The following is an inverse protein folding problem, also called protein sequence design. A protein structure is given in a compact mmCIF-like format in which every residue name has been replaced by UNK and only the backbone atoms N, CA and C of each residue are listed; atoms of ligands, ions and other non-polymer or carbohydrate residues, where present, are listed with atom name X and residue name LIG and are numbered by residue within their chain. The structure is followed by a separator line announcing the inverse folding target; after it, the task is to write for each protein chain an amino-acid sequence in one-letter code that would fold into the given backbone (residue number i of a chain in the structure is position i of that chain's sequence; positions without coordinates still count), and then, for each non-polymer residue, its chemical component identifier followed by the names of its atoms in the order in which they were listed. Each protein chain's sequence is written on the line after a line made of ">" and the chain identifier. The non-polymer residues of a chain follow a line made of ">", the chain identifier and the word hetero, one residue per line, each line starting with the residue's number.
data_IF_548467669279
#
_entry.id   IF_548467669279
#
_cell.length_a   1.000
_cell.length_b   1.000
_cell.length_c   1.000
_cell.angle_alpha   90.00
_cell.angle_beta   90.00
_cell.angle_gamma   90.00
#
_symmetry.space_group_name_H-M   'P 1'
#
loop_
_entity.id
_entity.type
_entity.pdbx_description
1 polymer ?
#
# COMPACT_ATOMS: atom_id res chain seq x y z
N UNK A 1 -13.34 21.70 8.97
CA UNK A 1 -12.43 21.78 8.39
C UNK A 1 -11.04 21.32 9.12
N UNK A 2 -10.39 19.83 9.36
CA UNK A 2 -10.01 19.15 10.39
C UNK A 2 -8.65 19.88 9.88
N UNK A 3 -7.59 20.39 10.45
CA UNK A 3 -6.29 21.07 10.01
C UNK A 3 -5.73 19.91 9.67
N UNK A 4 -5.12 19.64 8.85
CA UNK A 4 -4.26 18.96 7.92
C UNK A 4 -3.39 18.86 9.23
N UNK A 5 -2.44 17.61 10.33
CA UNK A 5 -0.88 17.84 10.52
C UNK A 5 -0.10 17.87 9.88
N UNK A 6 0.67 19.32 9.97
CA UNK A 6 1.43 19.76 9.58
C UNK A 6 2.85 19.81 10.71
N UNK A 7 3.62 19.05 10.52
CA UNK A 7 4.66 18.56 11.62
C UNK A 7 6.17 19.66 11.12
N UNK A 8 6.05 20.21 12.31
CA UNK A 8 6.92 21.71 12.35
C UNK A 8 8.35 21.19 12.54
N UNK A 9 8.69 20.11 11.19
CA UNK A 9 9.64 19.56 11.06
C UNK A 9 11.01 21.09 10.67
N UNK A 10 11.52 21.63 11.79
CA UNK A 10 12.65 22.51 12.19
C UNK A 10 14.10 21.72 11.33
N UNK A 11 14.22 21.71 10.18
CA UNK A 11 14.81 20.73 9.42
C UNK A 11 16.06 20.67 10.16
N UNK A 12 16.69 19.56 11.20
CA UNK A 12 18.01 19.27 11.20
C UNK A 12 18.44 18.39 10.70
N UNK A 13 17.87 18.62 9.04
CA UNK A 13 18.75 17.23 7.84
C UNK A 13 18.42 16.26 8.13
N UNK A 14 17.61 15.59 8.35
CA UNK A 14 16.47 14.39 8.46
C UNK A 14 17.36 13.59 9.32
N UNK A 15 17.72 14.05 10.67
CA UNK A 15 17.78 13.28 12.21
C UNK A 15 16.73 13.50 12.41
N UNK A 16 15.96 12.30 13.53
CA UNK A 16 14.73 11.67 13.96
C UNK A 16 13.81 11.11 12.85
N UNK A 17 14.08 11.83 11.87
CA UNK A 17 12.62 11.05 10.17
C UNK A 17 11.63 9.59 10.63
N UNK A 18 13.49 8.48 10.81
CA UNK A 18 12.76 7.18 10.86
C UNK A 18 11.63 7.16 12.39
N UNK A 19 12.16 7.64 13.07
CA UNK A 19 11.85 7.80 14.98
C UNK A 19 10.42 8.66 14.56
N UNK A 20 10.22 9.60 13.58
CA UNK A 20 9.24 10.25 13.87
C UNK A 20 8.09 9.44 13.07
N UNK A 21 8.50 9.30 11.50
CA UNK A 21 7.74 7.98 10.95
C UNK A 21 7.03 6.52 12.05
N UNK A 22 8.14 6.00 12.27
CA UNK A 22 7.51 5.24 13.13
C UNK A 22 6.62 5.42 14.77
N UNK A 23 6.47 6.68 15.12
CA UNK A 23 6.30 6.90 16.37
C UNK A 23 4.25 7.53 15.52
N UNK A 24 4.47 8.04 14.39
CA UNK A 24 3.45 8.16 13.29
C UNK A 24 2.68 7.20 13.52
N UNK A 25 3.14 5.28 12.83
CA UNK A 25 2.37 4.71 13.14
C UNK A 25 2.07 4.13 13.53
N UNK A 26 3.08 3.89 14.85
CA UNK A 26 2.71 3.47 16.09
C UNK A 26 1.10 3.95 16.76
N UNK A 27 1.24 5.56 17.02
CA UNK A 27 0.03 5.62 17.32
C UNK A 27 -1.19 6.19 17.12
N UNK A 28 -0.78 6.03 15.58
CA UNK A 28 -2.31 6.66 14.65
C UNK A 28 -3.04 5.04 15.10
N UNK A 29 -4.63 5.27 15.55
CA UNK A 29 -5.72 4.26 15.52
C UNK A 29 -6.47 4.54 15.04
N UNK A 30 -7.40 3.14 14.35
CA UNK A 30 -8.26 3.45 13.51
C UNK A 30 -9.51 4.40 13.90
N UNK A 31 -9.59 4.56 15.28
CA UNK A 31 -10.80 5.72 15.59
C UNK A 31 -10.36 7.00 15.41
N UNK A 32 -8.85 6.90 15.31
CA UNK A 32 -8.77 8.64 14.62
C UNK A 32 -8.59 8.68 13.53
N UNK A 33 -8.85 7.94 12.25
CA UNK A 33 -8.88 8.18 10.99
C UNK A 33 -10.31 8.80 10.16
N UNK A 34 -10.50 9.97 9.80
CA UNK A 34 -11.94 10.55 9.31
C UNK A 34 -12.62 9.75 8.46
N UNK A 35 -14.22 9.64 8.55
CA UNK A 35 -15.15 8.41 8.48
C UNK A 35 -15.20 8.77 7.08
N UNK A 36 -14.72 9.71 6.25
CA UNK A 36 -14.68 10.13 4.82
C UNK A 36 -13.73 9.17 4.19
N UNK A 37 -12.62 9.23 4.82
CA UNK A 37 -11.36 8.79 4.67
C UNK A 37 -11.16 6.71 4.51
N UNK A 38 -12.00 6.11 5.83
CA UNK A 38 -12.25 5.07 5.62
C UNK A 38 -13.23 4.61 5.07
N UNK A 39 -14.03 5.34 4.19
CA UNK A 39 -15.14 4.61 3.66
C UNK A 39 -14.52 4.92 1.73
N UNK A 40 -13.08 6.02 1.55
CA UNK A 40 -12.40 6.06 0.61
C UNK A 40 -11.12 4.74 0.39
N UNK A 41 -10.78 4.61 1.97
CA UNK A 41 -10.01 3.35 1.21
C UNK A 41 -10.64 1.84 1.38
N UNK A 42 -12.11 1.60 1.97
CA UNK A 42 -12.51 0.63 1.64
C UNK A 42 -12.97 0.48 -0.21
N UNK A 43 -13.16 1.49 -1.14
CA UNK A 43 -13.26 1.45 -2.04
C UNK A 43 -11.79 1.22 -2.84
N UNK A 44 -10.97 1.95 -2.64
CA UNK A 44 -9.48 0.95 -2.80
C UNK A 44 -9.81 -0.28 -2.94
N UNK A 45 -9.14 -0.66 -1.51
CA UNK A 45 -9.27 -2.25 -1.17
C UNK A 45 -10.21 -3.21 -2.08
N UNK A 46 -11.18 -2.80 -2.21
CA UNK A 46 -12.21 -3.42 -3.30
C UNK A 46 -11.63 -3.10 -4.45
N UNK A 47 -11.38 -2.24 -5.21
CA UNK A 47 -10.58 -1.96 -6.40
C UNK A 47 -9.47 -2.88 -6.36
N UNK A 48 -8.51 -2.65 -5.62
CA UNK A 48 -6.71 -3.30 -5.71
C UNK A 48 -7.04 -4.55 -5.51
N UNK A 49 -8.31 -5.11 -4.76
CA UNK A 49 -8.78 -7.06 -4.98
C UNK A 49 -8.76 -7.22 -6.47
N UNK A 50 -9.97 -6.23 -6.93
CA UNK A 50 -10.20 -6.24 -8.38
C UNK A 50 -9.10 -6.87 -9.36
N UNK A 51 -8.25 -5.49 -9.36
CA UNK A 51 -7.12 -5.11 -10.07
C UNK A 51 -6.42 -6.35 -9.92
N UNK A 52 -6.05 -6.98 -8.66
CA UNK A 52 -5.02 -8.23 -8.09
C UNK A 52 -5.73 -9.50 -9.21
N UNK A 53 -6.91 -9.67 -9.29
CA UNK A 53 -7.41 -10.37 -9.90
C UNK A 53 -7.34 -10.85 -11.21
N UNK A 54 -7.43 -9.53 -12.09
CA UNK A 54 -7.65 -9.45 -13.26
C UNK A 54 -5.99 -9.79 -13.70
N UNK A 55 -4.89 -9.02 -12.80
CA UNK A 55 -3.22 -9.08 -13.10
C UNK A 55 -3.05 -10.35 -12.77
N UNK A 56 -3.93 -11.02 -12.20
CA UNK A 56 -3.51 -12.58 -11.87
C UNK A 56 -3.48 -13.40 -13.55
N UNK A 57 -3.97 -12.83 -14.15
CA UNK A 57 -4.00 -13.71 -15.63
C UNK A 57 -3.88 -13.36 -16.75
N UNK A 58 -2.67 -12.11 -16.52
CA UNK A 58 -1.78 -11.16 -16.98
C UNK A 58 -0.90 -11.57 -17.24
N UNK A 59 -0.12 -11.62 -18.33
CA UNK A 59 0.80 -11.67 -18.95
C UNK A 59 2.32 -11.99 -17.64
N UNK A 60 2.44 -10.92 -16.95
CA UNK A 60 3.26 -10.29 -15.71
C UNK A 60 2.74 -11.76 -14.86
N UNK A 61 1.49 -11.39 -14.60
CA UNK A 61 1.15 -12.48 -13.16
C UNK A 61 1.68 -13.68 -13.41
N UNK A 62 1.52 -14.43 -15.20
CA UNK A 62 1.44 -15.62 -15.49
C UNK A 62 3.25 -16.24 -14.90
N UNK A 63 3.90 -14.97 -15.57
CA UNK A 63 5.63 -15.06 -15.62
C UNK A 63 5.92 -15.15 -13.90
N UNK A 64 5.41 -14.39 -13.24
CA UNK A 64 5.71 -14.43 -11.70
C UNK A 64 4.94 -15.71 -10.81
N UNK A 65 4.04 -15.97 -11.52
CA UNK A 65 3.95 -17.25 -10.47
C UNK A 65 4.53 -18.73 -10.58
N UNK A 66 4.97 -18.76 -11.84
CA UNK A 66 6.29 -19.54 -12.18
C UNK A 66 7.16 -19.01 -11.43
N UNK A 67 8.06 -17.78 -11.02
CA UNK A 67 8.75 -17.57 -10.80
C UNK A 67 8.67 -18.07 -8.82
N UNK A 68 7.53 -17.52 -8.86
CA UNK A 68 7.62 -17.74 -6.90
C UNK A 68 7.43 -19.30 -6.68
N UNK A 69 6.44 -20.11 -7.85
CA UNK A 69 6.53 -21.40 -7.30
C UNK A 69 7.46 -22.05 -7.71
N UNK A 70 8.64 -21.92 -8.15
CA UNK A 70 10.27 -22.40 -8.29
C UNK A 70 10.64 -22.11 -6.64
N UNK A 71 10.91 -20.56 -6.04
CA UNK A 71 11.44 -20.44 -5.68
C UNK A 71 11.12 -19.80 -3.65
N UNK A 72 9.65 -19.76 -4.07
CA UNK A 72 8.82 -19.60 -2.87
C UNK A 72 9.23 -20.79 -1.96
N UNK A 73 9.04 -20.65 -0.19
CA UNK A 73 8.58 -21.83 0.23
C UNK A 73 6.92 -21.87 0.40
N UNK A 74 6.74 -22.55 0.80
CA UNK A 74 5.15 -23.14 1.59
C UNK A 74 4.95 -21.99 2.64
N UNK A 75 4.08 -21.44 2.77
CA UNK A 75 3.58 -20.34 3.53
C UNK A 75 1.86 -20.37 3.86
N UNK A 76 1.29 -19.47 4.73
CA UNK A 76 0.33 -19.12 4.82
C UNK A 76 -0.65 -18.26 3.85
N UNK A 77 0.41 -17.29 3.35
CA UNK A 77 -0.56 -16.12 2.15
C UNK A 77 -0.72 -15.95 1.30
N UNK A 78 -1.96 -16.02 1.05
CA UNK A 78 -2.63 -16.43 0.17
C UNK A 78 -1.95 -15.19 -1.32
N UNK A 79 -1.98 -16.00 -2.46
CA UNK A 79 -1.64 -15.18 -4.04
C UNK A 79 -2.72 -15.42 -4.45
N UNK A 80 -2.87 -14.14 -4.91
CA UNK A 80 -4.41 -13.79 -5.24
C UNK A 80 -4.94 -14.72 -7.07
N UNK A 81 -5.89 -14.83 -6.98
CA UNK A 81 -5.89 -15.43 -8.42
C UNK A 81 -5.21 -16.85 -8.59
N UNK A 82 -5.18 -17.79 -7.50
CA UNK A 82 -4.28 -18.48 -7.38
C UNK A 82 -4.51 -19.86 -6.09
N UNK A 83 -4.02 -21.20 -6.41
CA UNK A 83 -3.99 -21.86 -5.01
C UNK A 83 -2.90 -21.55 -4.44
N UNK A 84 -1.85 -20.95 -4.87
CA UNK A 84 -1.05 -21.03 -4.21
C UNK A 84 -1.07 -20.56 -2.70
N UNK A 85 -0.61 -20.60 -1.83
CA UNK A 85 0.39 -20.19 -0.35
C UNK A 85 1.51 -20.03 -0.34
N UNK A 86 2.14 -19.29 0.42
CA UNK A 86 3.45 -18.89 0.18
C UNK A 86 4.14 -17.97 1.39
N UNK A 87 5.27 -17.58 1.51
CA UNK A 87 5.70 -16.83 2.59
C UNK A 87 5.19 -15.24 2.21
N UNK A 88 5.02 -14.32 3.23
CA UNK A 88 4.71 -13.22 3.07
C UNK A 88 4.81 -11.84 1.97
N UNK A 89 6.45 -12.23 1.73
CA UNK A 89 7.19 -11.79 0.96
C UNK A 89 6.82 -11.26 -0.25
N UNK A 90 6.40 -13.18 -0.52
CA UNK A 90 6.13 -13.43 -2.01
C UNK A 90 4.68 -13.37 -2.41
N UNK A 91 3.63 -13.61 -1.36
CA UNK A 91 2.33 -13.18 -1.80
C UNK A 91 2.42 -11.76 -1.68
N UNK A 92 2.99 -11.16 -1.25
CA UNK A 92 2.85 -9.16 -1.58
C UNK A 92 3.36 -8.55 -2.92
N UNK A 93 4.35 -9.62 -2.70
CA UNK A 93 5.41 -9.13 -4.64
C UNK A 93 4.10 -9.48 -5.54
N UNK A 94 3.57 -10.89 -5.58
CA UNK A 94 2.62 -11.82 -6.29
C UNK A 94 1.41 -10.79 -7.25
N UNK A 95 0.54 -10.20 -5.39
CA UNK A 95 -0.32 -9.77 -5.09
C UNK A 95 0.10 -8.08 -5.78
N UNK A 96 1.05 -7.29 -5.54
CA UNK A 96 1.43 -6.02 -5.78
C UNK A 96 1.59 -5.46 -7.37
N UNK A 97 2.23 -6.61 -7.84
CA UNK A 97 2.84 -6.64 -9.30
C UNK A 97 1.35 -7.13 -9.83
N UNK A 98 0.51 -8.11 -9.64
CA UNK A 98 -1.19 -8.65 -10.27
C UNK A 98 -1.85 -7.02 -10.11
N UNK A 99 -1.71 -6.18 -8.90
CA UNK A 99 -2.64 -4.74 -9.10
C UNK A 99 -1.98 -3.93 -9.95
N UNK A 100 -0.77 -3.69 -10.41
CA UNK A 100 -0.20 -2.88 -10.68
C UNK A 100 -0.02 -3.27 -13.09
N UNK A 101 -0.54 -4.22 -13.02
CA UNK A 101 -0.14 -5.27 -13.90
C UNK A 101 -0.37 -4.22 -15.50
N UNK A 102 -1.98 -3.56 -15.11
CA UNK A 102 -2.49 -2.74 -16.29
C UNK A 102 -2.71 -1.59 -16.39
N UNK A 103 -2.05 -1.06 -15.04
CA UNK A 103 -1.55 0.60 -15.15
C UNK A 103 -3.39 0.86 -14.73
N UNK A 104 -4.05 0.38 -13.97
CA UNK A 104 -5.63 0.97 -13.50
C UNK A 104 -5.60 1.23 -12.00
N UNK A 105 -4.64 0.56 -11.40
CA UNK A 105 -4.48 1.23 -10.15
C UNK A 105 -4.74 2.73 -10.04
N UNK A 106 -4.47 3.16 -8.71
CA UNK A 106 -4.82 4.21 -8.05
C UNK A 106 -3.52 5.15 -7.87
N UNK A 107 -3.58 6.39 -8.05
CA UNK A 107 -2.53 7.26 -8.64
C UNK A 107 -2.56 8.48 -7.38
N UNK A 108 -1.00 8.48 -7.25
CA UNK A 108 -1.14 10.18 -6.55
C UNK A 108 -0.28 10.91 -7.26
N UNK A 109 -1.00 12.19 -7.81
CA UNK A 109 -0.48 12.80 -8.53
C UNK A 109 0.46 14.28 -7.53
N UNK A 110 1.16 14.95 -8.09
CA UNK A 110 1.85 15.79 -7.95
C UNK A 110 1.10 17.31 -8.26
N UNK A 111 0.70 17.88 -7.10
CA UNK A 111 0.29 19.21 -7.38
C UNK A 111 0.14 20.22 -6.66
N UNK A 112 0.59 21.24 -7.40
CA UNK A 112 0.77 22.46 -6.73
C UNK A 112 -0.75 23.14 -6.84
N UNK A 113 -0.39 24.47 -6.43
CA UNK A 113 -1.98 25.14 -6.75
C UNK A 113 -2.57 25.76 -7.85
N UNK A 114 -1.83 25.95 -8.80
CA UNK A 114 -1.72 26.16 -10.25
C UNK A 114 -1.74 25.23 -11.07
N UNK A 115 -1.39 23.73 -10.97
CA UNK A 115 -0.94 22.52 -12.09
C UNK A 115 -1.12 21.44 -11.47
N UNK A 116 -1.02 20.90 -11.91
CA UNK A 116 -0.32 19.09 -11.68
C UNK A 116 1.09 18.95 -12.36
N UNK A 117 1.93 18.42 -11.81
CA UNK A 117 2.86 18.42 -12.14
C UNK A 117 4.03 16.65 -12.69
N UNK A 118 3.17 16.06 -11.81
CA UNK A 118 3.82 14.74 -12.03
C UNK A 118 3.02 13.23 -11.73
N UNK A 119 3.19 12.13 -11.90
CA UNK A 119 3.04 11.12 -11.22
C UNK A 119 3.84 10.98 -10.19
N UNK A 120 3.47 10.59 -8.85
CA UNK A 120 4.42 10.00 -7.68
C UNK A 120 4.43 8.96 -7.76
N UNK A 121 3.14 8.04 -7.45
CA UNK A 121 3.34 6.79 -7.12
C UNK A 121 1.89 6.25 -7.05
N UNK A 122 1.70 4.56 -7.32
CA UNK A 122 0.36 4.17 -7.30
C UNK A 122 0.35 3.32 -5.93
N UNK A 123 -0.12 3.83 -4.94
CA UNK A 123 -0.37 3.56 -3.08
C UNK A 123 -0.62 2.32 -3.19
N UNK A 124 -1.71 2.11 -3.52
CA UNK A 124 -2.63 0.62 -3.43
C UNK A 124 -1.49 -0.42 -3.82
N UNK A 125 -0.78 -0.52 -4.72
CA UNK A 125 -0.11 -1.63 -5.11
C UNK A 125 0.86 -1.59 -4.30
N UNK A 126 1.59 -1.54 -3.47
CA UNK A 126 2.41 -1.55 -2.86
C UNK A 126 1.73 -2.01 -0.95
N UNK A 127 1.03 -0.93 -0.80
CA UNK A 127 0.53 -1.23 0.17
C UNK A 127 -0.52 -2.34 0.90
N UNK A 128 -1.44 -2.33 0.08
CA UNK A 128 -2.76 -3.58 0.14
C UNK A 128 -2.07 -4.87 0.01
N UNK A 129 -0.91 -4.99 -0.35
CA UNK A 129 -0.73 -6.59 -0.76
C UNK A 129 0.01 -6.97 0.33
N UNK A 130 1.23 -6.01 1.02
CA UNK A 130 1.77 -5.84 2.30
C UNK A 130 0.72 -5.73 3.47
N UNK A 131 -0.20 -5.33 3.36
CA UNK A 131 -1.27 -5.17 4.61
C UNK A 131 -1.60 -6.74 4.56
N UNK A 132 -2.64 -6.92 3.56
CA UNK A 132 -2.85 -8.27 3.16
C UNK A 132 -2.28 -9.64 3.37
N UNK A 133 -1.30 -9.66 3.23
CA UNK A 133 -0.29 -10.97 3.61
C UNK A 133 0.50 -10.74 4.89
N UNK A 134 0.39 -9.93 5.71
CA UNK A 134 0.87 -10.00 6.90
C UNK A 134 -0.32 -9.80 7.85
N UNK A 135 -1.01 -9.68 7.39
CA UNK A 135 -3.11 -9.36 7.76
C UNK A 135 -2.98 -11.01 8.37
N UNK A 136 -3.29 -12.03 6.95
CA UNK A 136 -3.34 -13.18 7.02
C UNK A 136 -2.68 -13.99 8.26
N UNK A 137 -1.13 -13.96 7.99
CA UNK A 137 0.01 -14.23 8.84
C UNK A 137 -0.69 -13.91 10.58
N UNK A 138 -1.18 -12.95 11.04
CA UNK A 138 -1.35 -12.61 12.39
C UNK A 138 -2.86 -12.54 12.24
N UNK A 139 -3.75 -12.99 11.43
CA UNK A 139 -5.18 -12.97 11.84
C UNK A 139 -5.89 -11.86 12.43
N UNK A 140 -5.49 -10.79 11.87
CA UNK A 140 -6.08 -9.48 12.07
C UNK A 140 -7.77 -9.35 11.57
N UNK A 141 -8.34 -8.26 12.07
CA UNK A 141 -9.53 -8.15 11.68
C UNK A 141 -9.82 -7.13 10.88
N UNK A 142 -10.92 -6.84 9.92
CA UNK A 142 -11.22 -6.00 9.09
C UNK A 142 -10.62 -4.47 9.54
N UNK A 143 -10.58 -3.87 10.82
CA UNK A 143 -10.43 -2.83 11.19
C UNK A 143 -8.48 -2.36 11.34
N UNK A 144 -8.08 -3.42 12.14
CA UNK A 144 -6.59 -3.87 11.74
C UNK A 144 -5.85 -3.54 10.77
N UNK A 145 -6.86 -4.41 9.37
CA UNK A 145 -6.39 -4.08 8.13
C UNK A 145 -6.41 -2.99 7.46
N UNK A 146 -7.82 -2.45 7.65
CA UNK A 146 -7.97 -0.71 7.24
C UNK A 146 -7.42 -0.11 7.53
N UNK A 147 -6.99 -0.12 8.89
CA UNK A 147 -5.96 0.81 9.60
C UNK A 147 -4.48 1.02 8.73
N UNK A 148 -4.16 -0.29 8.89
CA UNK A 148 -2.71 -0.62 8.37
C UNK A 148 -2.53 -0.29 7.34
N UNK A 149 -3.55 -0.95 6.05
CA UNK A 149 -3.46 -0.32 4.90
C UNK A 149 -3.82 1.31 4.81
N UNK A 150 -4.51 2.13 5.47
CA UNK A 150 -4.48 3.92 5.12
C UNK A 150 -3.26 4.28 5.85
N UNK A 151 -2.58 3.72 7.16
CA UNK A 151 -1.61 4.30 7.40
C UNK A 151 -0.32 4.64 6.70
N UNK A 152 0.00 2.76 6.10
CA UNK A 152 0.71 2.61 4.83
C UNK A 152 1.03 3.31 3.57
N UNK A 153 -0.38 4.08 2.96
CA UNK A 153 -0.91 5.11 2.03
C UNK A 153 -0.67 6.24 1.96
N UNK A 154 -0.35 6.89 3.80
CA UNK A 154 -0.11 8.22 4.33
C UNK A 154 1.33 8.29 4.10
N UNK A 155 1.87 7.13 4.54
CA UNK A 155 3.70 7.53 4.30
C UNK A 155 4.64 6.93 3.90
N UNK A 156 3.89 6.06 2.78
CA UNK A 156 4.21 6.17 1.13
C UNK A 156 4.29 7.46 0.46
N UNK A 157 3.01 7.95 0.45
CA UNK A 157 2.39 9.22 -0.44
C UNK A 157 3.18 10.52 0.08
N UNK A 158 3.49 10.47 1.45
CA UNK A 158 4.15 11.67 2.17
C UNK A 158 6.09 11.42 1.88
N UNK A 159 5.95 9.98 1.37
CA UNK A 159 7.50 9.82 0.87
C UNK A 159 8.11 10.20 -0.16
N UNK A 160 6.93 9.62 -1.02
CA UNK A 160 6.61 10.02 -2.51
C UNK A 160 6.99 11.73 -3.12
N UNK A 161 6.39 12.34 -2.02
CA UNK A 161 6.33 14.20 -2.17
C UNK A 161 7.70 14.46 -2.18
N UNK A 162 7.96 13.79 -0.52
CA UNK A 162 9.82 14.05 -0.15
C UNK A 162 10.58 13.64 -1.65
N UNK A 163 10.64 12.92 -1.81
CA UNK A 163 11.19 12.61 -3.37
C UNK A 163 11.07 13.05 -4.31
N UNK A 164 9.93 13.92 -4.22
CA UNK A 164 9.40 14.38 -5.53
C UNK A 164 10.69 15.39 -6.14
N UNK A 165 11.21 15.05 -7.73
CA UNK A 165 11.81 16.79 -8.36
C UNK A 165 11.12 17.78 -8.42
N UNK A 166 11.52 19.02 -8.08
CA UNK A 166 11.42 20.04 -8.38
C UNK A 166 11.82 20.52 -9.33
#
# INVERSE_FOLDING_TARGET
>A
MAKAFTPNIKSDKGKGLTKYVAEFVYKNKFTSIPKKVVELGKKHILDGFGLALAGSVARTGVYLFKHINQNSAKGRATVIGSKMKVTSRFAALANGVGIHSDDYDDTQLAVLKDRVYGLLTHPTAPCLPSAFAEGELKKINGKDFLNAYLIGVDVECKASEAMSPR
#
